data_IF_731992279496
#
_entry.id   IF_731992279496
#
_cell.length_a   1.000
_cell.length_b   1.000
_cell.length_c   1.000
_cell.angle_alpha   90.00
_cell.angle_beta   90.00
_cell.angle_gamma   90.00
#
_symmetry.space_group_name_H-M   'P 1'
#
loop_
_entity.id
_entity.type
_entity.pdbx_description
1 polymer ?
#
# COMPACT_ATOMS: atom_id res chain seq x y z
N UNK A 1 -37.24 18.43 47.30
CA UNK A 1 -36.09 17.67 47.02
C UNK A 1 -35.77 16.96 46.07
N UNK A 2 -35.16 17.24 44.66
CA UNK A 2 -35.74 16.39 44.17
C UNK A 2 -33.99 15.54 43.33
N UNK A 3 -34.67 14.32 43.09
CA UNK A 3 -34.02 13.18 43.02
C UNK A 3 -33.72 13.57 41.66
N UNK A 4 -32.16 14.46 41.20
CA UNK A 4 -31.73 14.68 39.56
C UNK A 4 -30.06 13.99 39.80
N UNK A 5 -30.34 13.02 39.24
CA UNK A 5 -29.32 11.25 38.94
C UNK A 5 -28.71 10.18 38.49
N UNK A 6 -29.84 9.65 37.03
CA UNK A 6 -29.20 8.71 36.95
C UNK A 6 -29.61 8.04 35.43
N UNK A 7 -29.26 9.21 34.10
CA UNK A 7 -29.05 8.58 33.06
C UNK A 7 -28.57 8.56 32.02
N UNK A 8 -27.29 8.54 32.33
CA UNK A 8 -26.49 9.16 31.38
C UNK A 8 -25.35 8.42 31.03
N UNK A 9 -24.98 7.17 31.53
CA UNK A 9 -24.29 5.72 31.75
C UNK A 9 -24.34 4.89 30.46
N UNK A 10 -25.46 4.63 29.72
CA UNK A 10 -26.13 3.42 28.96
C UNK A 10 -25.52 3.91 27.61
N UNK A 11 -25.56 4.73 27.18
CA UNK A 11 -24.89 5.06 25.90
C UNK A 11 -23.68 4.92 25.32
N UNK A 12 -23.07 5.83 26.03
CA UNK A 12 -21.27 5.45 25.56
C UNK A 12 -20.66 4.21 25.81
N UNK A 13 -21.10 3.22 26.12
CA UNK A 13 -20.36 1.85 26.74
C UNK A 13 -20.80 0.82 25.48
N UNK A 14 -21.87 1.00 25.27
CA UNK A 14 -22.69 0.13 23.85
C UNK A 14 -21.63 0.49 22.55
N UNK A 15 -21.59 2.08 22.09
CA UNK A 15 -20.89 2.36 21.09
C UNK A 15 -19.41 2.18 21.20
N UNK A 16 -18.87 2.23 22.43
CA UNK A 16 -17.57 1.81 22.63
C UNK A 16 -16.91 0.12 22.28
N UNK A 17 -17.65 -0.15 22.92
CA UNK A 17 -17.62 -1.75 22.64
C UNK A 17 -18.00 -2.16 20.61
N UNK A 18 -18.92 -1.79 20.39
CA UNK A 18 -18.65 -1.98 19.09
C UNK A 18 -17.79 -1.32 18.54
N UNK A 19 -17.09 -0.63 18.30
CA UNK A 19 -16.27 0.21 17.87
C UNK A 19 -14.81 -0.20 17.94
N UNK A 20 -14.56 -0.95 19.66
CA UNK A 20 -13.43 -1.88 20.11
C UNK A 20 -13.96 -2.93 19.49
N UNK A 21 -14.82 -3.79 19.04
CA UNK A 21 -15.32 -5.03 18.21
C UNK A 21 -14.79 -4.86 16.66
N UNK A 22 -14.91 -3.68 15.80
CA UNK A 22 -14.54 -3.54 14.66
C UNK A 22 -12.96 -3.39 15.06
N UNK A 23 -12.17 -2.96 15.55
CA UNK A 23 -10.74 -3.14 15.69
C UNK A 23 -10.29 -4.09 15.78
N UNK A 24 -10.72 -4.88 16.34
CA UNK A 24 -10.64 -6.03 16.86
C UNK A 24 -10.35 -7.16 15.47
N UNK A 25 -11.36 -7.11 14.98
CA UNK A 25 -11.71 -7.42 13.67
C UNK A 25 -10.93 -7.54 12.26
N UNK A 26 -10.75 -6.03 12.07
CA UNK A 26 -9.99 -5.17 11.44
C UNK A 26 -8.21 -6.04 11.85
N UNK A 27 -8.21 -6.10 12.48
CA UNK A 27 -6.73 -6.55 13.23
C UNK A 27 -6.40 -7.68 13.22
N UNK A 28 -7.33 -8.94 13.43
CA UNK A 28 -7.48 -10.61 13.40
C UNK A 28 -7.01 -10.24 11.54
N UNK A 29 -7.66 -9.39 10.42
CA UNK A 29 -7.70 -10.02 8.71
C UNK A 29 -6.32 -9.80 8.77
N UNK A 30 -5.61 -9.27 9.52
CA UNK A 30 -3.75 -8.79 8.87
C UNK A 30 -3.07 -10.19 9.54
N UNK A 31 -3.54 -10.94 10.83
CA UNK A 31 -3.10 -11.64 11.46
C UNK A 31 -3.29 -13.20 11.12
N UNK A 32 -4.86 -13.32 10.16
CA UNK A 32 -5.11 -14.13 9.35
C UNK A 32 -3.96 -14.63 7.94
N UNK A 33 -4.06 -13.22 7.13
CA UNK A 33 -3.22 -13.07 5.77
C UNK A 33 -1.86 -13.28 6.43
N UNK A 34 -0.86 -13.15 7.56
CA UNK A 34 0.19 -13.37 8.13
C UNK A 34 0.38 -15.01 8.03
N UNK A 35 -0.91 -15.28 8.62
CA UNK A 35 -0.46 -16.98 8.73
C UNK A 35 -0.81 -17.99 7.66
N UNK A 36 -2.10 -17.52 7.16
CA UNK A 36 -2.78 -18.36 6.32
C UNK A 36 -2.56 -18.05 4.72
N UNK A 37 -2.00 -16.42 4.33
CA UNK A 37 -2.43 -16.09 3.30
C UNK A 37 -3.92 -15.59 3.10
N UNK A 38 -4.03 -14.93 1.69
CA UNK A 38 -5.38 -14.43 1.26
C UNK A 38 -6.16 -15.40 0.94
N UNK A 39 -5.36 -17.11 0.84
CA UNK A 39 -7.16 -17.74 0.61
C UNK A 39 -7.01 -18.61 2.57
N UNK A 40 -6.64 -18.24 3.15
CA UNK A 40 -7.91 -18.68 4.76
C UNK A 40 -8.53 -17.27 5.23
N UNK A 41 -8.24 -16.26 4.23
CA UNK A 41 -9.60 -15.32 5.17
C UNK A 41 -10.40 -15.72 4.38
N UNK A 42 -11.28 -16.11 6.03
CA UNK A 42 -12.75 -16.32 5.79
C UNK A 42 -13.40 -15.78 7.07
N UNK A 43 -14.61 -15.14 7.10
CA UNK A 43 -15.39 -15.04 8.58
C UNK A 43 -14.92 -16.38 9.87
N UNK A 44 -14.99 -17.24 9.58
CA UNK A 44 -14.75 -17.73 10.72
C UNK A 44 -13.45 -17.93 11.22
N UNK A 45 -12.11 -17.73 10.48
CA UNK A 45 -10.64 -17.85 10.81
C UNK A 45 -10.59 -16.13 11.50
N UNK A 46 -11.06 -15.35 10.43
CA UNK A 46 -10.92 -13.94 11.39
C UNK A 46 -11.77 -14.03 12.83
N UNK A 47 -13.19 -14.17 12.88
CA UNK A 47 -13.68 -14.47 14.13
C UNK A 47 -12.91 -15.31 14.59
N UNK A 48 -12.58 -16.07 14.62
CA UNK A 48 -11.94 -17.22 15.91
C UNK A 48 -11.16 -16.05 16.05
N UNK A 49 -9.69 -15.88 15.25
CA UNK A 49 -8.51 -15.11 15.23
C UNK A 49 -9.10 -13.61 16.67
N UNK A 50 -10.15 -13.44 16.00
CA UNK A 50 -10.43 -11.74 17.12
C UNK A 50 -10.95 -11.90 18.21
N UNK A 51 -11.54 -13.67 18.58
CA UNK A 51 -11.89 -13.81 19.89
C UNK A 51 -13.63 -13.40 19.83
N UNK A 52 -14.35 -12.98 18.70
CA UNK A 52 -15.43 -13.03 18.62
C UNK A 52 -16.50 -13.83 18.57
N UNK A 53 -17.44 -13.54 17.80
CA UNK A 53 -18.87 -13.81 16.87
C UNK A 53 -18.67 -13.86 15.52
N UNK A 54 -18.71 -15.12 14.34
CA UNK A 54 -18.67 -14.66 13.10
C UNK A 54 -19.86 -13.80 12.78
N UNK A 55 -20.96 -13.89 13.08
CA UNK A 55 -22.45 -12.95 12.51
C UNK A 55 -22.06 -11.53 12.62
N UNK A 56 -21.07 -11.14 13.27
CA UNK A 56 -20.63 -9.43 13.84
C UNK A 56 -20.19 -9.48 12.32
N UNK A 57 -19.55 -9.81 11.25
CA UNK A 57 -18.42 -9.36 10.52
C UNK A 57 -19.61 -8.72 9.48
N UNK A 58 -21.14 -9.90 9.61
CA UNK A 58 -21.77 -8.91 8.38
C UNK A 58 -22.71 -7.78 9.13
N UNK A 59 -23.17 -7.96 10.30
CA UNK A 59 -23.58 -6.97 11.05
C UNK A 59 -22.83 -5.18 11.17
N UNK A 60 -21.47 -5.77 11.31
CA UNK A 60 -20.44 -4.75 11.24
C UNK A 60 -20.03 -4.07 9.92
N UNK A 61 -19.61 -4.56 8.88
CA UNK A 61 -19.09 -4.44 7.56
C UNK A 61 -20.07 -5.16 6.67
N UNK A 62 -20.91 -5.67 6.40
CA UNK A 62 -21.99 -5.79 5.78
C UNK A 62 -21.59 -6.90 5.04
N UNK A 63 -20.06 -7.22 4.69
CA UNK A 63 -19.79 -8.10 4.21
C UNK A 63 -18.32 -8.93 4.44
N UNK A 64 -17.69 -9.80 3.98
CA UNK A 64 -16.10 -10.15 4.21
C UNK A 64 -15.56 -9.38 3.55
N UNK A 65 -15.82 -8.72 2.29
CA UNK A 65 -15.05 -8.43 1.17
C UNK A 65 -15.04 -6.91 1.99
N UNK A 66 -15.87 -6.53 2.51
CA UNK A 66 -15.81 -4.69 2.81
C UNK A 66 -14.69 -4.38 4.23
N UNK A 67 -14.71 -5.64 5.21
CA UNK A 67 -13.97 -5.66 5.82
C UNK A 67 -12.67 -5.71 5.74
N UNK A 68 -12.09 -6.89 4.94
CA UNK A 68 -10.92 -6.81 4.29
C UNK A 68 -10.41 -5.34 3.25
N UNK A 69 -10.96 -4.90 2.56
CA UNK A 69 -10.78 -3.49 1.68
C UNK A 69 -11.00 -2.58 2.83
N UNK A 70 -11.08 -2.43 4.03
CA UNK A 70 -10.87 -1.73 5.48
C UNK A 70 -9.76 -1.91 5.70
N UNK A 71 -9.59 -3.02 5.98
CA UNK A 71 -7.90 -3.33 6.43
C UNK A 71 -6.98 -3.18 5.72
N UNK A 72 -7.08 -3.17 4.51
CA UNK A 72 -6.20 -2.86 3.07
C UNK A 72 -6.31 -1.48 2.90
N UNK A 73 -7.10 -0.83 3.23
CA UNK A 73 -7.32 0.91 3.16
C UNK A 73 -6.38 1.44 3.99
N UNK A 74 -6.44 0.94 5.14
CA UNK A 74 -6.16 1.63 6.46
C UNK A 74 -4.62 1.16 6.32
N UNK A 75 -4.07 0.55 5.33
CA UNK A 75 -2.34 -0.03 5.12
C UNK A 75 -1.93 0.65 3.87
N UNK A 76 -2.57 1.53 2.83
CA UNK A 76 -2.36 1.64 1.79
C UNK A 76 -0.92 2.20 1.85
N UNK A 77 0.29 2.28 1.29
CA UNK A 77 1.45 2.92 1.51
C UNK A 77 1.58 4.19 0.98
N UNK A 78 0.39 4.43 -0.63
CA UNK A 78 0.45 5.89 -0.74
C UNK A 78 -0.25 6.59 -0.14
N UNK A 79 -1.30 6.58 0.85
CA UNK A 79 -2.59 7.13 1.06
C UNK A 79 -1.76 7.46 2.92
N UNK A 80 -1.03 6.87 3.46
CA UNK A 80 -0.38 6.65 4.71
C UNK A 80 1.31 6.85 4.80
N UNK A 81 2.10 6.32 4.21
CA UNK A 81 2.96 6.08 4.45
C UNK A 81 3.88 7.27 3.40
N UNK A 82 3.40 7.13 2.33
CA UNK A 82 3.70 8.21 1.25
C UNK A 82 3.44 9.95 0.95
N UNK A 83 2.47 9.50 1.86
CA UNK A 83 1.74 11.20 1.98
C UNK A 83 1.65 12.18 2.10
N UNK A 84 3.04 12.45 3.23
CA UNK A 84 3.64 13.81 3.57
C UNK A 84 4.45 13.96 2.38
N UNK A 85 4.94 12.75 1.69
CA UNK A 85 6.23 12.99 0.81
C UNK A 85 5.56 13.50 -0.58
N UNK A 86 4.34 12.85 -1.19
CA UNK A 86 3.57 13.04 -2.14
C UNK A 86 3.09 15.01 -1.78
N UNK A 87 2.69 15.13 -0.89
CA UNK A 87 2.18 16.79 -0.54
C UNK A 87 3.42 17.21 -0.43
N UNK A 88 4.42 17.02 -0.27
CA UNK A 88 5.92 18.27 -0.86
C UNK A 88 6.44 18.29 -1.51
N UNK A 89 5.90 16.99 -2.42
CA UNK A 89 6.35 16.79 -4.10
C UNK A 89 5.39 18.08 -4.90
N UNK A 90 4.03 17.88 -4.18
CA UNK A 90 2.90 18.38 -5.20
C UNK A 90 3.34 20.11 -4.97
N UNK A 91 4.20 20.63 -3.91
CA UNK A 91 3.99 21.82 -3.68
C UNK A 91 5.37 22.58 -4.80
N UNK A 92 5.46 21.82 -5.16
CA UNK A 92 6.98 22.30 -6.66
C UNK A 92 6.07 22.66 -7.64
N UNK A 93 6.05 24.25 -8.04
CA UNK A 93 5.35 24.51 -9.37
C UNK A 93 6.44 24.30 -10.76
N UNK A 94 7.45 24.24 -10.67
CA UNK A 94 8.64 24.26 -11.67
C UNK A 94 8.93 22.75 -11.87
N UNK A 95 8.21 21.89 -11.04
CA UNK A 95 8.57 20.07 -11.35
C UNK A 95 9.56 19.69 -10.66
N UNK A 96 9.89 18.27 -10.54
CA UNK A 96 10.37 17.51 -9.00
C UNK A 96 11.63 17.01 -10.03
N UNK A 97 12.62 17.09 -9.16
CA UNK A 97 14.11 16.65 -9.49
C UNK A 97 14.24 15.33 -9.72
N UNK A 98 15.67 14.80 -11.02
CA UNK A 98 15.52 13.19 -10.78
C UNK A 98 15.86 12.59 -9.00
N UNK A 99 16.37 13.34 -8.16
CA UNK A 99 16.78 12.40 -6.93
C UNK A 99 15.81 12.76 -6.06
N UNK A 100 14.52 13.22 -6.16
CA UNK A 100 13.35 13.55 -5.84
C UNK A 100 12.57 12.29 -6.24
N UNK A 101 12.33 12.43 -7.50
CA UNK A 101 11.60 11.23 -8.24
C UNK A 101 12.43 9.93 -7.53
N UNK A 102 13.30 9.58 -8.01
CA UNK A 102 14.58 8.49 -7.37
C UNK A 102 14.36 8.45 -6.37
N UNK A 103 13.96 9.24 -4.89
CA UNK A 103 13.96 8.72 -3.87
C UNK A 103 12.43 8.91 -3.31
N UNK A 104 11.48 8.85 -3.76
CA UNK A 104 9.76 8.78 -4.07
C UNK A 104 10.37 7.28 -4.36
N UNK A 105 10.66 6.58 -5.33
CA UNK A 105 10.93 5.18 -5.63
C UNK A 105 11.36 4.28 -5.27
N UNK A 106 12.00 4.87 -4.53
CA UNK A 106 13.65 3.93 -3.55
C UNK A 106 12.53 3.78 -2.42
N UNK A 107 11.80 4.87 -1.71
CA UNK A 107 10.85 4.70 -0.48
C UNK A 107 9.93 4.09 -0.98
N UNK A 108 9.09 3.31 -1.99
CA UNK A 108 8.23 2.60 -2.18
C UNK A 108 9.18 1.66 -2.28
N UNK A 109 9.92 1.12 -2.50
CA UNK A 109 11.18 -0.13 -2.71
C UNK A 109 11.31 -0.52 -1.00
N UNK A 110 11.66 0.47 -0.40
CA UNK A 110 12.25 -0.11 0.81
C UNK A 110 10.95 -0.31 1.81
N UNK A 111 9.79 0.33 1.83
CA UNK A 111 8.34 0.05 2.12
C UNK A 111 7.82 -1.38 2.22
N UNK A 112 7.83 -1.62 0.43
CA UNK A 112 7.22 -3.00 -0.26
C UNK A 112 8.79 -4.72 0.74
N UNK A 113 9.79 -4.20 0.90
CA UNK A 113 10.63 -4.79 1.56
C UNK A 113 10.84 -5.29 2.97
N UNK A 114 10.04 -3.86 3.38
CA UNK A 114 10.55 -4.39 5.03
C UNK A 114 8.37 -4.63 5.39
N UNK A 115 7.63 -4.69 4.55
CA UNK A 115 6.21 -4.79 5.05
C UNK A 115 5.66 -6.53 4.23
N UNK A 116 5.89 -7.24 5.12
CA UNK A 116 5.34 -8.31 4.62
C UNK A 116 3.28 -8.44 4.22
N UNK A 117 2.84 -8.12 4.76
CA UNK A 117 1.58 -7.64 4.75
C UNK A 117 1.13 -7.19 3.43
N UNK A 118 2.05 -5.88 3.21
CA UNK A 118 1.92 -5.23 2.00
C UNK A 118 2.23 -6.18 0.62
N UNK A 119 3.44 -7.01 1.05
CA UNK A 119 3.85 -7.99 -0.06
C UNK A 119 2.80 -9.12 -0.19
N UNK A 120 2.18 -9.42 0.55
CA UNK A 120 0.90 -10.57 0.18
C UNK A 120 -0.25 -9.99 0.26
N UNK A 121 -0.22 -8.39 0.18
CA UNK A 121 -1.48 -7.79 -0.39
C UNK A 121 -1.01 -7.52 -1.96
N UNK A 122 -0.25 -7.41 -1.82
CA UNK A 122 0.38 -6.89 -3.82
C UNK A 122 0.36 -8.41 -4.57
N UNK A 123 0.48 -9.40 -3.63
CA UNK A 123 0.62 -10.43 -4.60
C UNK A 123 -0.70 -11.73 -4.72
N UNK A 124 -1.86 -11.01 -3.72
CA UNK A 124 -2.86 -11.27 -3.77
C UNK A 124 -3.66 -10.35 -5.08
N UNK A 125 -3.34 -9.15 -5.13
CA UNK A 125 -3.96 -7.95 -6.57
C UNK A 125 -3.78 -8.73 -7.40
N UNK A 126 -2.71 -9.43 -7.74
CA UNK A 126 -2.15 -10.20 -9.36
C UNK A 126 -2.50 -11.23 -9.45
N UNK A 127 -3.05 -12.33 -8.40
CA UNK A 127 -3.35 -13.50 -7.75
C UNK A 127 -4.84 -13.72 -8.34
N UNK A 128 -5.84 -12.91 -7.96
CA UNK A 128 -7.31 -13.06 -7.97
C UNK A 128 -7.84 -11.78 -8.52
N UNK A 129 -9.10 -11.92 -9.51
CA UNK A 129 -9.81 -11.05 -9.75
C UNK A 129 -10.80 -10.83 -8.47
N UNK A 130 -10.56 -9.70 -7.75
CA UNK A 130 -12.26 -9.27 -6.67
C UNK A 130 -12.08 -7.32 -7.46
N UNK A 131 -13.46 -7.01 -6.85
CA UNK A 131 -13.75 -5.78 -7.18
C UNK A 131 -12.81 -5.00 -6.06
N UNK A 132 -13.10 -4.93 -4.99
CA UNK A 132 -12.26 -4.20 -3.62
C UNK A 132 -11.02 -3.78 -4.54
N UNK A 133 -9.83 -4.84 -4.69
CA UNK A 133 -8.77 -5.35 -4.90
C UNK A 133 -8.61 -3.92 -6.83
N UNK A 134 -9.20 -4.38 -7.12
CA UNK A 134 -9.16 -3.42 -8.21
C UNK A 134 -9.45 -1.96 -7.98
N UNK A 135 -10.43 -1.64 -7.24
CA UNK A 135 -10.90 -0.21 -6.77
C UNK A 135 -9.82 0.33 -5.67
N UNK A 136 -8.85 -0.45 -5.07
CA UNK A 136 -7.96 -0.12 -4.32
C UNK A 136 -6.17 0.50 -5.16
N UNK A 137 -6.52 -0.28 -6.49
CA UNK A 137 -5.59 0.27 -7.25
C UNK A 137 -5.92 1.16 -8.31
N UNK A 138 -7.19 1.03 -8.36
CA UNK A 138 -7.69 2.85 -9.37
C UNK A 138 -7.47 3.81 -8.32
N UNK A 139 -7.68 3.94 -6.85
CA UNK A 139 -7.31 5.05 -6.38
C UNK A 139 -6.10 5.29 -5.92
N UNK A 140 -4.78 4.17 -6.17
CA UNK A 140 -3.30 4.49 -6.27
C UNK A 140 -3.07 4.91 -7.48
N UNK A 141 -3.61 5.05 -8.61
CA UNK A 141 -3.65 6.03 -10.32
C UNK A 141 -3.97 7.00 -9.99
N UNK A 142 -5.15 7.19 -9.35
CA UNK A 142 -5.50 8.98 -8.83
C UNK A 142 -4.20 9.44 -8.14
N UNK A 143 -3.58 8.90 -7.44
CA UNK A 143 -2.82 9.73 -7.08
C UNK A 143 -1.33 9.60 -7.50
N UNK A 144 -0.84 8.60 -8.44
CA UNK A 144 -0.24 8.82 -9.41
C UNK A 144 -0.31 9.99 -10.32
N UNK A 145 -1.48 9.94 -10.69
CA UNK A 145 -1.93 11.01 -12.30
C UNK A 145 -1.81 12.53 -11.34
N UNK A 146 -1.84 12.65 -9.60
CA UNK A 146 -1.53 13.85 -9.59
C UNK A 146 -0.16 14.40 -9.13
N UNK A 147 0.69 13.06 -8.97
CA UNK A 147 2.54 13.77 -9.46
C UNK A 147 3.15 13.56 -11.28
N UNK A 148 2.15 13.00 -11.60
CA UNK A 148 2.22 13.44 -13.40
C UNK A 148 1.95 14.55 -13.57
N UNK A 149 0.92 15.24 -13.13
CA UNK A 149 0.84 16.92 -13.54
C UNK A 149 1.83 17.27 -13.13
N UNK A 150 3.01 17.22 -12.45
CA UNK A 150 4.35 17.88 -12.09
C UNK A 150 5.07 17.50 -13.13
N UNK A 151 5.08 16.24 -13.48
CA UNK A 151 6.56 15.62 -13.57
C UNK A 151 6.33 15.50 -15.55
N UNK A 152 4.92 15.26 -16.13
CA UNK A 152 4.81 15.81 -17.20
C UNK A 152 5.41 16.56 -18.15
N UNK A 153 5.14 18.28 -17.89
CA UNK A 153 5.51 19.07 -18.46
C UNK A 153 6.94 19.19 -18.62
N UNK A 154 7.88 18.49 -17.79
CA UNK A 154 9.37 18.32 -18.32
C UNK A 154 9.87 17.76 -18.89
N UNK A 155 9.18 16.44 -19.26
CA UNK A 155 9.61 15.46 -20.98
C UNK A 155 8.29 16.07 -21.85
N UNK A 156 7.38 16.79 -21.71
CA UNK A 156 6.63 17.23 -23.22
C UNK A 156 7.48 17.59 -24.30
N UNK A 157 8.43 18.18 -24.18
CA UNK A 157 9.13 18.52 -25.52
C UNK A 157 10.42 17.57 -25.90
N UNK A 158 10.77 16.06 -25.39
CA UNK A 158 11.34 15.59 -25.60
C UNK A 158 10.90 14.04 -26.34
N UNK A 159 11.48 13.26 -26.28
CA UNK A 159 11.39 11.71 -27.08
C UNK A 159 11.23 10.92 -26.26
N UNK A 160 11.02 11.23 -24.27
CA UNK A 160 10.96 10.61 -23.23
C UNK A 160 9.62 10.29 -23.02
N UNK A 161 9.51 8.62 -23.13
CA UNK A 161 7.85 8.05 -22.11
C UNK A 161 8.47 8.42 -21.10
N UNK A 162 8.20 9.15 -20.38
CA UNK A 162 8.76 9.08 -18.96
C UNK A 162 7.13 8.19 -17.85
N UNK A 163 6.28 8.52 -18.52
CA UNK A 163 5.18 7.42 -18.12
C UNK A 163 5.61 6.00 -17.94
N UNK A 164 5.84 5.73 -19.09
CA UNK A 164 6.15 4.18 -19.38
C UNK A 164 7.49 3.64 -18.71
N UNK A 165 8.40 4.49 -18.16
CA UNK A 165 9.65 4.46 -18.27
C UNK A 165 9.17 4.01 -16.57
N UNK A 166 8.39 4.84 -16.00
CA UNK A 166 8.05 4.78 -14.40
C UNK A 166 7.21 3.71 -14.18
N UNK A 167 6.08 2.98 -15.40
CA UNK A 167 5.40 2.15 -14.86
C UNK A 167 6.51 0.48 -15.00
N UNK A 168 7.51 0.52 -15.89
CA UNK A 168 8.45 -0.41 -16.32
C UNK A 168 9.48 -0.15 -14.46
N UNK A 169 9.73 0.59 -13.69
CA UNK A 169 10.20 0.73 -13.11
C UNK A 169 9.26 0.17 -11.69
N UNK A 170 8.06 0.52 -11.30
CA UNK A 170 7.11 0.26 -10.52
C UNK A 170 7.26 -1.23 -10.40
N UNK A 171 6.57 -1.91 -12.07
CA UNK A 171 6.12 -3.09 -12.08
C UNK A 171 7.70 -3.85 -11.59
N UNK A 172 8.89 -3.28 -11.99
CA UNK A 172 10.12 -3.79 -11.64
C UNK A 172 10.30 -3.50 -10.05
N UNK A 173 9.67 -3.44 -9.33
CA UNK A 173 9.92 -2.91 -8.00
C UNK A 173 9.10 -4.14 -7.00
N UNK A 174 7.66 -4.09 -7.52
CA UNK A 174 6.56 -5.35 -7.46
C UNK A 174 7.59 -6.68 -7.87
N UNK A 175 7.80 -6.85 -8.75
CA UNK A 175 8.19 -8.21 -8.78
C UNK A 175 9.40 -8.35 -7.97
N UNK A 176 9.93 -8.09 -8.46
CA UNK A 176 11.82 -7.98 -7.31
C UNK A 176 11.63 -8.25 -5.81
N UNK A 177 10.72 -7.73 -5.25
CA UNK A 177 10.57 -8.12 -3.91
C UNK A 177 9.82 -8.82 -3.58
N UNK A 178 8.74 -9.37 -4.33
CA UNK A 178 8.12 -10.23 -4.40
C UNK A 178 8.54 -11.76 -4.55
N UNK A 179 9.29 -11.48 -5.76
CA UNK A 179 10.09 -12.75 -5.81
C UNK A 179 11.32 -13.30 -4.97
N UNK A 180 11.86 -12.36 -4.57
CA UNK A 180 13.06 -12.30 -3.40
C UNK A 180 12.07 -12.78 -2.46
N UNK A 181 10.93 -12.30 -2.09
CA UNK A 181 10.64 -12.49 -0.56
C UNK A 181 9.83 -13.61 -0.44
N UNK A 182 8.92 -14.23 -1.55
CA UNK A 182 8.22 -15.67 -1.75
C UNK A 182 8.92 -16.49 -2.10
N UNK A 183 10.05 -16.65 -2.91
CA UNK A 183 10.91 -18.28 -2.67
C UNK A 183 12.42 -18.00 -2.29
N UNK A 184 12.58 -16.69 -2.39
CA UNK A 184 14.32 -16.53 -1.71
C UNK A 184 14.85 -16.92 -3.01
N UNK A 185 15.23 -16.64 -4.09
CA UNK A 185 15.71 -16.75 -5.52
C UNK A 185 16.62 -15.45 -5.73
N UNK A 186 17.45 -15.91 -6.28
CA UNK A 186 17.89 -14.74 -7.24
C UNK A 186 17.26 -14.37 -8.52
N UNK A 187 17.31 -12.73 -8.86
CA UNK A 187 17.02 -12.35 -10.15
C UNK A 187 17.90 -11.63 -11.08
N UNK A 188 18.19 -12.03 -12.09
CA UNK A 188 19.18 -11.25 -12.72
C UNK A 188 20.64 -11.41 -11.74
N UNK A 189 20.87 -12.31 -10.97
CA UNK A 189 22.02 -12.61 -9.97
C UNK A 189 22.43 -11.48 -9.03
N UNK A 190 20.98 -11.00 -8.58
CA UNK A 190 20.80 -9.77 -7.67
C UNK A 190 20.13 -10.74 -6.26
N UNK A 191 20.49 -11.02 -5.05
CA UNK A 191 19.68 -11.54 -4.09
C UNK A 191 19.13 -10.31 -3.03
N UNK A 192 18.07 -10.04 -3.14
CA UNK A 192 17.20 -9.08 -2.26
C UNK A 192 17.14 -9.15 -0.75
N UNK A 193 17.85 -10.32 -0.50
CA UNK A 193 18.06 -10.68 0.95
C UNK A 193 18.84 -10.48 1.68
N UNK A 194 20.15 -9.65 0.86
CA UNK A 194 21.39 -9.07 0.78
C UNK A 194 21.68 -7.54 1.32
N UNK A 195 21.93 -6.89 2.09
CA UNK A 195 22.09 -4.91 1.91
C UNK A 195 22.96 -4.73 0.67
N UNK A 196 23.43 -5.32 -0.21
CA UNK A 196 24.46 -5.37 -1.10
C UNK A 196 23.23 -5.64 -2.22
N UNK A 197 22.31 -6.57 -2.30
CA UNK A 197 21.42 -6.95 -3.50
C UNK A 197 20.06 -5.76 -3.55
N UNK A 198 20.14 -4.90 -2.17
CA UNK A 198 18.96 -3.94 -2.17
C UNK A 198 19.52 -2.91 -2.72
N UNK A 199 20.69 -2.41 -2.13
CA UNK A 199 21.71 -1.11 -3.21
C UNK A 199 21.61 -0.90 -4.10
N UNK A 200 22.10 -2.25 -5.05
CA UNK A 200 22.19 -2.50 -6.28
C UNK A 200 20.76 -1.77 -6.94
N UNK A 201 19.44 -2.14 -6.24
CA UNK A 201 18.39 -2.01 -6.58
C UNK A 201 18.36 -0.46 -6.68
N UNK A 202 18.23 -0.01 -5.56
CA UNK A 202 18.16 1.75 -5.28
C UNK A 202 19.30 2.33 -6.31
N UNK A 203 20.07 2.14 -6.35
CA UNK A 203 21.51 2.79 -7.58
C UNK A 203 20.72 2.58 -8.98
N UNK A 204 19.80 1.20 -9.14
CA UNK A 204 19.58 1.06 -10.60
C UNK A 204 18.37 2.11 -10.95
N UNK A 205 17.07 2.14 -9.42
CA UNK A 205 16.52 3.06 -9.70
C UNK A 205 16.71 4.49 -9.95
N UNK A 206 17.66 4.81 -9.38
CA UNK A 206 18.09 6.39 -9.53
C UNK A 206 19.16 7.23 -10.44
N UNK A 207 19.92 5.61 -11.11
CA UNK A 207 20.54 5.95 -12.58
C UNK A 207 19.30 5.78 -13.68
N UNK A 208 18.33 5.09 -13.72
CA UNK A 208 17.55 4.82 -15.06
C UNK A 208 16.69 6.41 -15.07
N UNK A 209 16.18 6.43 -13.63
CA UNK A 209 15.89 8.07 -13.66
C UNK A 209 16.73 9.41 -14.41
N UNK A 210 18.04 9.35 -13.81
CA UNK A 210 19.03 10.31 -13.71
C UNK A 210 19.29 10.56 -15.32
N UNK A 211 18.92 9.13 -16.19
CA UNK A 211 19.26 9.38 -17.72
C UNK A 211 18.08 9.66 -18.16
N UNK A 212 16.46 9.23 -17.82
CA UNK A 212 15.41 9.96 -18.46
C UNK A 212 15.70 11.48 -18.28
N UNK A 213 16.25 12.39 -17.13
CA UNK A 213 15.97 13.47 -17.01
C UNK A 213 17.69 14.50 -17.96
N UNK A 214 18.29 13.42 -18.02
CA UNK A 214 19.46 14.13 -18.66
C UNK A 214 19.24 13.76 -20.43
N UNK A 215 18.85 13.69 -21.04
CA UNK A 215 17.81 13.25 -22.21
C UNK A 215 16.86 14.73 -22.48
N UNK A 216 16.11 14.95 -21.15
CA UNK A 216 15.79 16.37 -21.44
C UNK A 216 16.30 17.39 -22.13
N UNK A 217 17.52 17.44 -21.59
CA UNK A 217 18.29 18.92 -21.33
C UNK A 217 19.03 19.10 -22.64
N UNK A 218 19.36 17.95 -23.30
CA UNK A 218 20.02 17.77 -24.70
C UNK A 218 19.03 17.80 -26.14
#
# INVERSE_FOLDING_TARGET
MEDESKSRKRTSGKLRDKERTKVKMIQAVGKVLLKKGYTGLNASSIAKEAGIDKSLVWTYFGSLDNLVEEYIAQRDFWKYKAADSINTLLTFKDGISNEQLSGLLQFQFQALLDDEILQRIMLWGISEKKDFLRHISDERELIGEDIFKIVDPQFKDSNIDIRGILAIIVAGIYYLVLHGKTNGSLFCGIDLNTVDGEQRVKESIAQIISMAYKKTIA
#
